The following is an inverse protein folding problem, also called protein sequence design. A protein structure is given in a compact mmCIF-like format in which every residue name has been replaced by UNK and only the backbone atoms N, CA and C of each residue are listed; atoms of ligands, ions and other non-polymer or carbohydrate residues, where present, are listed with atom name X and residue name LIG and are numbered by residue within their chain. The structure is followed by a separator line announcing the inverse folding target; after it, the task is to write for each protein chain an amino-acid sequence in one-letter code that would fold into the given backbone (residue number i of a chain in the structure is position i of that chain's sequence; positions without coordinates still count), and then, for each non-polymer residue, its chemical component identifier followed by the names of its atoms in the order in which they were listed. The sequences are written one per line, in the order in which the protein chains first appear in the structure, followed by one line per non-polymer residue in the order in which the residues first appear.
data_IF_275873772405
#
_entry.id   IF_275873772405
#
_cell.length_a   1.000
_cell.length_b   1.000
_cell.length_c   1.000
_cell.angle_alpha   90.00
_cell.angle_beta   90.00
_cell.angle_gamma   90.00
#
_symmetry.space_group_name_H-M   'P 1'
#
loop_
_entity.id
_entity.type
_entity.pdbx_description
1 polymer ?
#
# COMPACT_ATOMS: atom_id res chain seq x y z
N UNK A 1 24.34 -14.53 -12.77
CA UNK A 1 23.14 -14.38 -13.95
C UNK A 1 22.06 -13.50 -12.40
N UNK A 2 21.76 -12.19 -12.91
CA UNK A 2 20.82 -11.42 -11.51
C UNK A 2 20.20 -11.81 -11.37
N UNK A 3 18.98 -12.52 -10.95
CA UNK A 3 17.71 -12.50 -10.36
C UNK A 3 17.09 -10.82 -10.87
N UNK A 4 15.83 -11.19 -11.45
CA UNK A 4 15.22 -9.99 -11.15
C UNK A 4 14.55 -9.70 -10.01
N UNK A 5 14.50 -8.37 -9.16
CA UNK A 5 13.99 -8.08 -7.86
C UNK A 5 12.47 -9.08 -7.60
N UNK A 6 12.20 -9.56 -6.88
CA UNK A 6 11.06 -10.36 -6.50
C UNK A 6 9.94 -9.28 -6.43
N UNK A 7 9.17 -9.64 -6.78
CA UNK A 7 7.73 -8.71 -7.19
C UNK A 7 7.03 -8.72 -5.39
N UNK A 8 7.11 -7.71 -4.78
CA UNK A 8 6.43 -7.94 -3.54
C UNK A 8 4.82 -7.65 -3.64
N UNK A 9 3.96 -8.62 -3.00
CA UNK A 9 2.48 -8.18 -3.26
C UNK A 9 2.23 -7.22 -2.00
N UNK A 10 1.46 -6.12 -2.33
CA UNK A 10 0.59 -5.80 -1.48
C UNK A 10 -0.93 -5.57 -1.64
N UNK A 11 -1.64 -6.19 -0.74
CA UNK A 11 -2.84 -5.78 -0.76
C UNK A 11 -3.57 -4.34 -0.29
N UNK A 12 -3.78 -3.60 -1.22
CA UNK A 12 -4.01 -2.19 -0.86
C UNK A 12 -5.90 -2.07 -1.18
N UNK A 13 -6.71 -1.58 -0.64
CA UNK A 13 -8.26 -1.69 -0.65
C UNK A 13 -8.54 -0.22 -1.51
N UNK A 14 -9.28 -0.84 -2.39
CA UNK A 14 -9.91 0.73 -3.44
C UNK A 14 -10.99 1.26 -2.51
N UNK A 15 -11.68 2.23 -1.93
CA UNK A 15 -12.58 2.41 -1.47
C UNK A 15 -13.19 2.94 -2.85
N UNK A 16 -14.67 2.77 -2.99
CA UNK A 16 -15.72 3.52 -4.48
C UNK A 16 -15.39 5.14 -4.11
N UNK A 17 -15.49 5.68 -5.22
CA UNK A 17 -15.15 7.23 -5.32
C UNK A 17 -16.52 7.81 -4.53
N UNK A 18 -16.23 8.89 -3.50
CA UNK A 18 -17.55 9.49 -2.79
C UNK A 18 -17.40 10.45 -3.55
N UNK A 19 -19.10 10.41 -4.13
CA UNK A 19 -19.68 11.34 -4.90
C UNK A 19 -19.51 12.75 -3.99
N UNK A 20 -19.36 14.05 -4.83
CA UNK A 20 -18.67 15.16 -4.32
C UNK A 20 -20.03 15.93 -3.61
N UNK A 21 -19.26 16.56 -2.77
CA UNK A 21 -20.27 18.24 -1.91
C UNK A 21 -20.35 17.45 -0.75
N UNK A 22 -19.63 18.31 0.26
CA UNK A 22 -20.29 18.67 1.35
C UNK A 22 -18.76 19.08 2.75
N UNK A 23 -18.32 20.15 2.92
CA UNK A 23 -18.11 20.85 4.02
C UNK A 23 -16.33 20.65 4.04
N UNK A 24 -15.50 21.33 4.65
CA UNK A 24 -14.52 21.77 5.49
C UNK A 24 -14.64 20.29 6.15
N UNK A 25 -13.09 19.65 6.18
CA UNK A 25 -12.81 18.80 7.19
C UNK A 25 -14.19 17.10 6.92
N UNK A 26 -13.29 16.34 6.58
CA UNK A 26 -14.51 15.02 5.91
C UNK A 26 -13.55 14.34 5.36
N UNK A 27 -12.78 13.35 5.80
CA UNK A 27 -12.80 12.04 5.06
C UNK A 27 -12.14 11.16 6.03
N UNK A 28 -12.41 11.30 7.67
CA UNK A 28 -11.94 10.23 8.65
C UNK A 28 -12.44 8.56 8.39
N UNK A 29 -12.59 8.41 7.94
CA UNK A 29 -13.13 6.93 7.59
C UNK A 29 -11.88 6.07 8.21
N UNK A 30 -12.15 5.54 9.68
CA UNK A 30 -11.49 4.19 10.33
C UNK A 30 -9.68 3.65 10.03
N UNK A 31 -9.10 4.20 9.13
CA UNK A 31 -7.88 4.31 8.74
C UNK A 31 -7.02 4.42 9.24
N UNK A 32 -6.02 3.66 10.43
CA UNK A 32 -5.25 4.65 11.18
C UNK A 32 -3.75 5.14 10.16
N UNK A 33 -3.67 4.68 8.95
CA UNK A 33 -2.87 4.89 8.03
C UNK A 33 -2.89 5.09 6.81
N UNK A 34 -2.88 6.07 6.03
CA UNK A 34 -2.72 6.39 4.50
C UNK A 34 -1.83 6.91 3.96
N UNK A 35 -2.09 6.33 2.43
CA UNK A 35 -1.12 6.56 1.84
C UNK A 35 -0.85 7.33 0.41
N UNK A 36 -0.02 8.24 0.27
CA UNK A 36 -0.27 8.79 -1.47
C UNK A 36 0.26 8.07 -2.21
N UNK A 37 -0.56 7.53 -3.42
CA UNK A 37 -0.25 6.81 -4.67
C UNK A 37 -0.57 7.23 -5.89
N UNK A 38 0.31 6.86 -6.99
CA UNK A 38 -0.20 6.80 -8.36
C UNK A 38 -0.74 5.38 -8.79
N UNK A 39 -2.00 5.61 -10.54
CA UNK A 39 -1.98 4.48 -10.98
C UNK A 39 -0.74 4.16 -12.15
N UNK A 40 -0.71 2.30 -12.02
CA UNK A 40 0.04 1.92 -12.95
C UNK A 40 -0.60 2.11 -14.10
N UNK A 41 0.22 2.85 -14.65
CA UNK A 41 0.02 3.02 -16.98
C UNK A 41 0.20 2.09 -17.78
N UNK A 42 1.09 1.43 -17.36
CA UNK A 42 2.46 0.29 -17.79
C UNK A 42 1.53 -1.08 -18.04
N UNK A 43 1.57 -2.09 -18.74
CA UNK A 43 1.41 -3.32 -18.56
C UNK A 43 2.04 -4.41 -17.75
N UNK A 44 1.90 -4.57 -16.61
CA UNK A 44 2.83 -5.23 -15.45
C UNK A 44 3.05 -6.73 -16.24
N UNK A 45 3.96 -7.14 -15.94
CA UNK A 45 4.29 -8.61 -16.16
C UNK A 45 4.62 -9.28 -14.55
N UNK A 46 4.19 -10.06 -14.63
CA UNK A 46 4.71 -11.35 -13.10
C UNK A 46 6.08 -12.31 -14.26
N UNK A 47 7.29 -11.84 -13.49
CA UNK A 47 8.23 -12.66 -14.37
C UNK A 47 8.63 -13.64 -13.00
N UNK A 48 8.98 -15.43 -13.51
CA UNK A 48 9.60 -16.21 -11.98
C UNK A 48 10.67 -16.77 -13.36
N UNK A 49 11.57 -17.06 -12.48
CA UNK A 49 13.08 -17.46 -13.26
C UNK A 49 13.36 -17.14 -14.44
N UNK A 50 13.37 -15.73 -14.52
CA UNK A 50 13.40 -14.38 -15.52
C UNK A 50 12.55 -14.48 -16.83
N UNK A 51 11.35 -15.91 -16.76
CA UNK A 51 10.30 -15.92 -17.97
C UNK A 51 9.14 -15.12 -17.39
N UNK A 52 8.38 -14.60 -18.11
CA UNK A 52 6.94 -13.99 -18.24
C UNK A 52 5.91 -14.97 -17.87
N UNK A 53 5.24 -15.13 -16.55
CA UNK A 53 4.53 -16.30 -16.76
C UNK A 53 3.01 -15.46 -16.48
N UNK A 54 2.61 -14.19 -16.67
CA UNK A 54 1.73 -13.96 -16.75
C UNK A 54 1.24 -12.24 -17.04
N UNK A 55 0.43 -11.63 -17.32
CA UNK A 55 -0.05 -10.34 -17.44
C UNK A 55 -0.87 -9.93 -16.21
N UNK A 56 -0.43 -8.77 -15.16
CA UNK A 56 -1.09 -8.44 -14.25
C UNK A 56 -1.98 -7.66 -14.57
N UNK A 57 -3.44 -7.54 -13.85
CA UNK A 57 -4.32 -6.54 -13.99
C UNK A 57 -3.82 -5.19 -13.53
N UNK A 58 -3.41 -3.94 -14.00
CA UNK A 58 -2.51 -2.88 -13.80
C UNK A 58 -3.78 -2.10 -12.89
N UNK A 59 -5.28 -2.30 -13.02
CA UNK A 59 -6.01 -1.48 -12.27
C UNK A 59 -6.23 -2.09 -11.21
N UNK A 60 -5.80 -3.00 -10.55
CA UNK A 60 -5.72 -3.49 -9.19
C UNK A 60 -4.38 -3.00 -8.17
N UNK A 61 -3.23 -2.40 -9.14
CA UNK A 61 -1.92 -2.16 -8.81
C UNK A 61 -1.74 -0.37 -8.55
N UNK A 62 -1.06 0.18 -7.78
CA UNK A 62 -0.53 1.48 -7.45
C UNK A 62 1.06 1.25 -6.82
N UNK A 63 1.15 2.42 -7.65
CA UNK A 63 2.54 2.94 -7.23
C UNK A 63 2.85 3.68 -5.70
N UNK A 64 3.55 3.48 -4.89
CA UNK A 64 3.61 3.90 -3.84
C UNK A 64 4.29 5.15 -3.83
N UNK A 65 4.02 6.58 -3.73
CA UNK A 65 4.55 7.25 -3.38
C UNK A 65 4.86 8.40 -2.40
N UNK A 66 4.36 8.18 -1.29
CA UNK A 66 4.13 9.08 -0.07
C UNK A 66 3.89 10.82 -0.46
N UNK A 67 4.02 11.44 0.54
CA UNK A 67 3.66 11.30 2.02
C UNK A 67 2.86 10.00 2.53
N UNK A 68 3.12 9.54 3.60
CA UNK A 68 2.28 8.75 4.21
C UNK A 68 2.14 9.60 5.53
N UNK A 69 -0.16 9.42 5.65
CA UNK A 69 -0.54 10.00 6.80
C UNK A 69 -0.89 8.87 7.45
N UNK A 70 -0.31 10.00 9.00
CA UNK A 70 -0.80 8.42 10.19
C UNK A 70 -0.91 9.03 11.36
N UNK A 71 -2.01 8.14 11.99
CA UNK A 71 -2.18 9.10 13.05
C UNK A 71 -1.02 8.65 14.39
N UNK A 72 -1.01 9.20 15.49
CA UNK A 72 -0.05 8.52 16.71
C UNK A 72 -0.84 7.27 17.65
N UNK A 73 -2.01 7.13 17.38
CA UNK A 73 -2.33 6.02 18.30
C UNK A 73 -1.99 4.78 17.11
N UNK A 74 -2.55 5.26 15.90
CA UNK A 74 -2.06 4.47 14.44
C UNK A 74 -0.75 3.69 14.55
N UNK A 75 0.33 4.46 14.80
CA UNK A 75 1.96 4.26 14.51
C UNK A 75 1.98 3.52 15.89
N UNK A 76 1.43 3.54 17.45
CA UNK A 76 1.78 3.27 18.03
C UNK A 76 1.46 1.85 17.74
N UNK A 77 0.23 1.33 18.19
CA UNK A 77 -0.51 0.30 17.72
C UNK A 77 0.12 -0.77 16.38
N UNK A 78 0.33 -0.25 15.66
CA UNK A 78 1.20 -0.68 14.67
C UNK A 78 2.61 -1.09 14.95
N UNK A 79 3.28 -0.44 15.66
CA UNK A 79 4.52 -0.87 15.93
C UNK A 79 4.46 -1.78 16.93
N UNK A 80 3.48 -1.82 17.97
CA UNK A 80 3.12 -2.56 19.08
C UNK A 80 2.63 -3.86 18.45
N UNK A 81 1.97 -4.29 17.50
CA UNK A 81 1.87 -5.71 16.96
C UNK A 81 2.96 -6.05 15.92
N UNK A 82 3.41 -5.12 15.36
CA UNK A 82 4.36 -6.37 15.10
C UNK A 82 6.20 -6.29 15.32
N UNK A 83 6.25 -6.01 16.93
CA UNK A 83 7.45 -6.06 17.54
C UNK A 83 7.84 -7.77 17.68
N UNK A 84 7.21 -8.37 17.35
CA UNK A 84 7.79 -10.14 16.89
C UNK A 84 8.32 -10.02 15.96
N UNK A 85 8.33 -9.07 14.98
CA UNK A 85 8.82 -9.07 13.62
C UNK A 85 9.69 -8.46 12.89
N UNK A 86 10.44 -7.56 13.80
CA UNK A 86 11.30 -6.44 13.58
C UNK A 86 12.34 -6.80 12.54
N UNK A 87 13.05 -7.95 12.53
CA UNK A 87 13.93 -8.18 11.70
C UNK A 87 13.06 -8.54 10.17
N UNK A 88 11.71 -8.78 10.13
CA UNK A 88 11.33 -8.56 8.85
C UNK A 88 10.70 -6.77 8.05
N UNK A 89 10.96 -6.03 8.78
CA UNK A 89 10.97 -4.89 8.63
C UNK A 89 11.74 -3.69 7.89
N UNK A 90 11.16 -3.81 6.91
CA UNK A 90 12.77 -2.86 6.10
C UNK A 90 12.23 -1.73 5.04
N UNK A 91 10.53 -1.29 5.27
CA UNK A 91 10.12 -0.32 4.88
C UNK A 91 8.91 -0.02 5.86
N UNK A 92 7.88 1.25 5.63
CA UNK A 92 5.99 1.44 5.99
C UNK A 92 5.19 -0.22 5.47
N UNK A 93 5.52 -0.54 4.33
CA UNK A 93 4.53 -1.46 3.62
C UNK A 93 5.02 -2.69 4.37
N UNK A 94 6.25 -3.15 4.88
CA UNK A 94 6.85 -4.59 5.37
C UNK A 94 6.04 -4.19 7.23
N UNK A 95 6.31 -2.99 7.25
CA UNK A 95 5.59 -2.69 9.03
C UNK A 95 3.86 -2.89 8.99
N UNK A 96 3.12 -2.47 8.08
CA UNK A 96 2.03 -2.98 8.00
C UNK A 96 1.36 -3.90 7.84
N UNK A 97 2.41 -5.03 6.84
CA UNK A 97 2.18 -6.38 6.46
C UNK A 97 2.24 -6.88 7.72
N UNK A 98 3.54 -6.86 8.45
CA UNK A 98 4.10 -7.58 10.01
C UNK A 98 3.21 -7.27 10.42
N UNK A 99 2.43 -6.09 10.80
CA UNK A 99 1.15 -5.92 12.32
C UNK A 99 -0.52 -5.86 11.30
N UNK A 100 -0.42 -6.54 10.27
CA UNK A 100 -1.85 -6.86 9.52
C UNK A 100 -3.13 -5.73 9.67
N UNK A 101 -2.08 -4.77 9.53
CA UNK A 101 -2.63 -3.34 9.30
C UNK A 101 -2.74 -2.93 7.87
N UNK A 102 -4.43 -2.30 7.81
CA UNK A 102 -4.65 -1.80 6.59
C UNK A 102 -4.52 -0.93 6.15
N UNK A 103 -3.70 -0.39 5.10
CA UNK A 103 -3.53 1.05 4.12
C UNK A 103 -4.41 1.61 3.36
N UNK A 104 -5.01 2.73 3.39
CA UNK A 104 -5.34 3.09 2.65
C UNK A 104 -4.97 4.21 1.49
N UNK A 105 -5.77 3.98 0.21
CA UNK A 105 -4.97 4.95 -0.86
C UNK A 105 -6.12 6.05 -0.64
N UNK A 106 -4.45 6.95 -0.77
CA UNK A 106 -5.00 8.67 -1.37
C UNK A 106 -4.46 8.39 -2.85
N UNK A 107 -5.66 8.60 -3.61
CA UNK A 107 -5.08 8.73 -5.03
C UNK A 107 -4.56 10.41 -5.42
N UNK A 108 -3.38 10.68 -6.03
CA UNK A 108 -3.00 11.62 -6.44
C UNK A 108 -3.58 11.89 -7.55
N UNK A 109 -3.90 13.29 -7.80
CA UNK A 109 -4.98 13.52 -9.19
C UNK A 109 -3.98 14.10 -9.77
#
# INVERSE_FOLDING_TARGET
MSAAPAAQRFVIHLSPPSLAGEGQGGGGGDYPIGVLTLPITDTCKEVVDGLVRATVPREALVEVRGPWLITREGLADTLARAVTQEDAITDMLSLCEAAGVRVRNLPMK
#
